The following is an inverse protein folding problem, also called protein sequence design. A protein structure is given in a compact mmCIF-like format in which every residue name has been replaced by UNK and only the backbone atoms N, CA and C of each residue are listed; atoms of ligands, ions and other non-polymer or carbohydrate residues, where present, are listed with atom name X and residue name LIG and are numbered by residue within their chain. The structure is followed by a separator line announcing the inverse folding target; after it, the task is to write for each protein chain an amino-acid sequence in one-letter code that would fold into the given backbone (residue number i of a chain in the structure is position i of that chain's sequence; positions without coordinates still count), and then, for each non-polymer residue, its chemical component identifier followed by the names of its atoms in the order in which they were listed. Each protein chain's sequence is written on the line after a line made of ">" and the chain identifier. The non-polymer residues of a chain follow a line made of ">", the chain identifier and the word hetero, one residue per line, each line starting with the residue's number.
data_IF_888849659101
#
_entry.id   IF_888849659101
#
_cell.length_a   1.000
_cell.length_b   1.000
_cell.length_c   1.000
_cell.angle_alpha   90.00
_cell.angle_beta   90.00
_cell.angle_gamma   90.00
#
_symmetry.space_group_name_H-M   'P 1'
#
loop_
_entity.id
_entity.type
_entity.pdbx_description
1 polymer ?
#
# COMPACT_ATOMS: atom_id res chain seq x y z
N UNK A 1 9.56 49.58 19.18
CA UNK A 1 10.30 48.53 19.25
C UNK A 1 10.36 47.74 19.87
N UNK A 2 9.72 46.44 20.44
CA UNK A 2 9.88 45.54 21.29
C UNK A 2 11.02 44.92 21.10
N UNK A 3 11.41 45.24 22.46
CA UNK A 3 12.78 44.48 22.94
C UNK A 3 13.25 42.97 22.49
N UNK A 4 13.91 42.76 22.02
CA UNK A 4 14.18 41.32 21.43
C UNK A 4 14.87 40.73 22.91
N UNK A 5 15.59 41.09 24.06
CA UNK A 5 16.19 40.66 25.16
C UNK A 5 14.38 40.37 25.77
N UNK A 6 13.64 41.38 25.98
CA UNK A 6 12.34 41.14 26.40
C UNK A 6 11.83 39.50 25.89
N UNK A 7 11.53 39.66 24.35
CA UNK A 7 11.10 37.88 23.99
C UNK A 7 11.96 37.03 24.41
N UNK A 8 13.29 37.43 24.17
CA UNK A 8 13.64 35.76 24.60
C UNK A 8 13.71 35.77 26.14
N UNK A 9 13.57 36.65 26.89
CA UNK A 9 13.08 36.35 28.58
C UNK A 9 11.84 35.41 28.76
N UNK A 10 10.53 35.95 28.04
CA UNK A 10 9.05 35.62 27.73
C UNK A 10 9.76 34.20 27.19
N UNK A 11 10.07 33.95 26.26
CA UNK A 11 10.45 32.46 25.78
C UNK A 11 10.92 31.55 26.26
N UNK A 12 12.04 31.69 27.27
CA UNK A 12 12.43 31.50 28.42
C UNK A 12 12.05 30.86 29.38
N UNK A 13 10.86 31.64 30.05
CA UNK A 13 9.98 31.64 30.85
C UNK A 13 9.30 31.06 30.60
N UNK A 14 8.65 30.70 29.31
CA UNK A 14 7.20 29.71 28.86
C UNK A 14 7.77 27.99 28.49
N UNK A 15 9.46 28.35 28.63
CA UNK A 15 9.79 26.78 28.07
C UNK A 15 10.07 26.39 29.67
N UNK A 16 10.59 27.76 30.40
CA UNK A 16 10.70 26.44 31.80
C UNK A 16 9.51 26.20 31.75
N UNK A 17 8.33 26.87 31.95
CA UNK A 17 6.72 27.05 32.22
C UNK A 17 6.34 25.35 31.50
N UNK A 18 6.68 25.07 30.59
CA UNK A 18 6.26 23.68 29.65
C UNK A 18 6.95 22.51 30.33
N UNK A 19 8.02 22.47 31.27
CA UNK A 19 8.78 21.36 31.43
C UNK A 19 8.22 20.72 32.45
N UNK A 20 7.96 19.70 32.61
CA UNK A 20 7.05 19.18 33.93
C UNK A 20 5.68 18.87 33.31
N UNK A 21 5.42 19.92 32.66
CA UNK A 21 3.64 19.76 32.13
C UNK A 21 3.68 18.22 31.20
N UNK A 22 2.19 17.78 31.57
CA UNK A 22 1.32 16.68 30.82
C UNK A 22 0.79 17.39 29.85
N UNK A 23 0.79 16.73 28.67
CA UNK A 23 0.29 17.10 27.38
C UNK A 23 -0.59 16.11 26.56
N UNK A 24 -1.73 16.03 26.27
CA UNK A 24 -2.15 15.05 24.81
C UNK A 24 -1.92 15.41 23.46
N UNK A 25 -1.11 14.54 22.85
CA UNK A 25 -0.92 14.51 21.82
C UNK A 25 -1.06 13.03 20.98
N UNK A 26 -1.50 13.18 19.78
CA UNK A 26 -1.34 11.77 18.63
C UNK A 26 0.18 11.25 18.18
N UNK A 27 0.44 10.72 18.23
CA UNK A 27 2.19 10.15 18.21
C UNK A 27 1.77 8.98 17.20
N UNK A 28 2.27 9.79 15.87
CA UNK A 28 2.87 8.37 14.89
C UNK A 28 3.67 7.61 14.26
N UNK A 29 3.90 6.14 13.86
CA UNK A 29 5.60 5.51 13.68
C UNK A 29 6.36 6.57 13.19
N UNK A 30 7.57 6.92 14.09
CA UNK A 30 8.32 7.33 13.17
C UNK A 30 8.09 9.13 13.56
N UNK A 31 7.19 9.75 13.90
CA UNK A 31 6.86 10.85 13.83
C UNK A 31 7.54 12.18 15.25
N UNK A 32 7.20 13.40 15.29
CA UNK A 32 7.30 13.67 16.59
C UNK A 32 6.17 14.83 17.10
N UNK A 33 6.06 14.69 18.89
CA UNK A 33 4.75 15.42 19.23
C UNK A 33 4.65 16.96 18.90
N UNK A 34 3.95 17.52 18.53
CA UNK A 34 3.81 19.17 18.16
C UNK A 34 3.14 19.63 19.47
N UNK A 35 3.45 20.36 20.35
CA UNK A 35 2.60 21.52 21.35
C UNK A 35 2.48 22.53 21.20
N UNK A 36 1.01 23.80 20.82
CA UNK A 36 0.79 24.89 20.53
C UNK A 36 0.79 25.34 21.51
N UNK A 37 1.42 26.27 22.34
CA UNK A 37 1.99 27.20 23.47
C UNK A 37 2.13 28.71 23.42
N UNK A 38 0.59 29.31 23.90
CA UNK A 38 1.27 31.26 23.26
C UNK A 38 1.46 31.31 21.52
N UNK A 39 0.82 30.63 21.15
CA UNK A 39 1.33 30.66 19.50
C UNK A 39 2.37 30.30 19.10
N UNK A 40 3.09 29.75 20.34
CA UNK A 40 4.48 28.97 19.27
C UNK A 40 4.27 27.40 19.78
N UNK A 41 4.84 27.05 18.24
CA UNK A 41 4.96 25.20 18.46
C UNK A 41 6.22 24.77 19.21
N UNK A 42 5.95 23.80 19.78
CA UNK A 42 7.54 23.26 20.25
C UNK A 42 7.06 21.90 19.93
N UNK A 43 8.10 21.34 19.32
CA UNK A 43 8.23 19.85 18.75
C UNK A 43 9.05 18.98 19.37
N UNK A 44 8.60 17.33 19.99
CA UNK A 44 9.28 17.01 20.80
C UNK A 44 9.54 15.41 20.41
N UNK A 45 10.75 15.09 20.33
CA UNK A 45 10.95 13.77 19.99
C UNK A 45 10.63 13.02 20.86
N UNK A 46 9.88 12.08 21.12
CA UNK A 46 9.08 10.72 22.14
C UNK A 46 10.15 9.78 22.31
N UNK A 47 9.75 9.53 23.71
CA UNK A 47 10.37 8.54 24.22
C UNK A 47 9.35 7.35 25.37
N UNK A 48 8.72 5.92 24.28
CA UNK A 48 9.90 5.35 23.79
C UNK A 48 9.61 5.86 22.52
N UNK A 49 10.56 5.85 21.61
CA UNK A 49 10.66 6.06 19.76
C UNK A 49 9.77 4.94 19.13
N UNK A 50 9.15 3.98 19.37
CA UNK A 50 8.33 3.34 19.12
C UNK A 50 6.63 3.61 19.06
N UNK A 51 6.16 4.30 20.07
CA UNK A 51 4.83 4.46 20.73
C UNK A 51 4.29 5.07 19.14
N UNK A 52 2.98 4.15 18.88
CA UNK A 52 1.99 4.67 17.90
C UNK A 52 0.51 4.68 18.82
N UNK A 53 -0.01 6.09 18.86
CA UNK A 53 -1.34 6.36 19.59
C UNK A 53 -1.67 7.22 19.95
N UNK A 54 -2.67 7.74 20.24
CA UNK A 54 -2.69 8.54 21.36
C UNK A 54 -1.93 8.32 23.16
N UNK A 55 -1.41 9.33 23.66
CA UNK A 55 -0.56 9.48 24.58
C UNK A 55 -0.94 10.67 25.23
N UNK A 56 -0.64 10.69 26.62
CA UNK A 56 -0.59 11.45 27.70
C UNK A 56 1.22 11.67 27.57
N UNK A 57 2.19 13.08 27.24
CA UNK A 57 3.24 13.06 27.13
C UNK A 57 3.34 14.15 28.47
N UNK A 58 4.76 14.05 28.74
CA UNK A 58 5.55 15.47 29.91
C UNK A 58 7.13 15.51 29.09
N UNK A 59 6.81 17.13 29.04
CA UNK A 59 8.28 17.06 28.44
C UNK A 59 9.22 17.44 29.65
N UNK A 60 10.21 16.45 29.54
CA UNK A 60 11.26 15.57 30.43
C UNK A 60 12.65 16.85 30.04
N UNK A 61 12.82 17.21 28.60
CA UNK A 61 13.76 18.18 27.99
C UNK A 61 13.35 19.03 27.45
N UNK A 62 14.27 20.05 27.01
CA UNK A 62 14.33 20.69 25.64
C UNK A 62 14.14 19.81 24.20
N UNK A 63 12.96 19.87 23.41
CA UNK A 63 13.07 18.94 21.95
C UNK A 63 12.40 17.53 22.39
N UNK A 64 12.53 16.95 23.76
CA UNK A 64 12.30 15.07 24.26
C UNK A 64 11.13 15.57 25.05
N UNK A 65 9.76 14.55 25.17
CA UNK A 65 8.76 14.57 25.52
C UNK A 65 8.83 13.03 25.86
N UNK A 66 8.49 12.35 27.31
CA UNK A 66 8.02 10.93 27.49
C UNK A 66 7.12 10.62 27.78
N UNK A 67 6.19 9.32 27.66
CA UNK A 67 5.17 8.64 27.42
C UNK A 67 5.20 8.39 28.75
N UNK A 68 4.00 9.19 29.58
CA UNK A 68 3.42 8.99 30.85
C UNK A 68 2.40 7.68 30.76
N UNK A 69 1.66 7.69 29.97
CA UNK A 69 0.34 6.88 29.39
C UNK A 69 -0.31 6.68 28.06
N UNK A 70 -0.78 5.76 27.74
CA UNK A 70 -1.82 5.64 26.81
C UNK A 70 -3.01 6.71 26.78
N UNK A 71 -3.28 7.76 25.93
CA UNK A 71 -4.31 8.64 26.36
C UNK A 71 -6.09 7.20 26.23
N UNK A 72 -6.66 8.19 27.24
CA UNK A 72 -8.49 7.10 27.26
C UNK A 72 -9.15 7.75 25.96
N UNK A 73 -9.98 7.16 25.60
CA UNK A 73 -11.20 6.82 24.82
C UNK A 73 -11.66 8.71 24.44
N UNK A 74 -12.01 8.81 26.33
CA UNK A 74 -12.78 10.13 26.45
C UNK A 74 -11.64 11.13 26.14
N UNK A 75 -10.75 11.43 26.35
CA UNK A 75 -9.95 12.06 26.48
C UNK A 75 -9.27 12.48 24.34
N UNK A 76 -9.70 11.64 24.08
CA UNK A 76 -9.00 11.28 22.66
C UNK A 76 -10.41 12.48 22.18
N UNK A 77 -11.95 11.65 22.62
CA UNK A 77 -13.01 12.21 22.15
C UNK A 77 -13.04 13.94 22.38
N UNK A 78 -12.57 14.45 23.42
CA UNK A 78 -12.67 15.52 23.83
C UNK A 78 -11.56 16.30 22.92
N UNK A 79 -10.08 15.63 22.58
CA UNK A 79 -9.05 16.63 21.78
C UNK A 79 -9.79 16.93 20.51
N UNK A 80 -10.41 15.75 19.77
CA UNK A 80 -10.56 14.91 18.74
C UNK A 80 -12.08 16.57 18.21
N UNK A 81 -12.87 16.44 19.09
CA UNK A 81 -14.11 17.49 19.11
C UNK A 81 -13.61 18.85 18.39
N UNK A 82 -12.34 19.35 19.05
CA UNK A 82 -11.64 20.39 18.78
C UNK A 82 -11.88 20.84 17.15
N UNK A 83 -11.58 19.86 16.62
CA UNK A 83 -11.55 19.84 14.98
C UNK A 83 -12.91 19.45 14.09
N UNK A 84 -13.39 20.40 12.67
CA UNK A 84 -14.03 19.80 12.06
C UNK A 84 -14.11 17.93 11.74
N UNK A 85 -15.37 17.80 11.60
CA UNK A 85 -15.36 16.34 11.09
C UNK A 85 -15.78 15.92 9.84
N UNK A 86 -15.15 15.19 8.97
CA UNK A 86 -15.14 14.72 7.71
C UNK A 86 -15.37 13.09 7.70
N UNK A 87 -15.99 12.79 6.32
CA UNK A 87 -16.18 11.71 5.82
C UNK A 87 -15.53 11.39 4.80
N UNK A 88 -14.66 10.17 5.10
CA UNK A 88 -13.44 9.74 3.47
C UNK A 88 -13.81 7.83 3.35
N UNK A 89 -13.35 7.39 2.38
CA UNK A 89 -13.37 6.40 1.93
C UNK A 89 -11.95 5.84 2.01
N UNK A 90 -11.55 4.60 3.28
CA UNK A 90 -10.31 4.28 3.30
C UNK A 90 -9.91 3.45 2.09
N UNK A 91 -8.68 3.85 1.30
CA UNK A 91 -7.91 3.60 0.39
C UNK A 91 -7.37 1.69 0.67
N UNK A 92 -6.10 2.09 1.49
CA UNK A 92 -5.15 1.30 1.53
C UNK A 92 -4.13 1.90 2.87
N UNK A 93 -3.46 1.01 3.49
CA UNK A 93 -2.45 1.51 4.60
C UNK A 93 -1.19 1.38 3.89
N UNK A 94 -0.74 2.54 4.61
CA UNK A 94 0.39 2.93 3.82
C UNK A 94 1.61 2.31 4.89
N UNK A 95 1.70 2.81 6.37
CA UNK A 95 2.78 2.68 7.20
C UNK A 95 1.78 2.62 8.34
N UNK A 96 2.06 1.32 9.24
CA UNK A 96 1.58 1.54 11.10
C UNK A 96 -0.20 1.62 10.54
N UNK A 97 -0.46 2.49 11.66
CA UNK A 97 -1.87 2.46 11.67
C UNK A 97 -2.31 3.99 10.72
N UNK A 98 -1.39 4.40 9.75
CA UNK A 98 -1.63 5.64 8.49
C UNK A 98 -1.84 4.86 7.23
N UNK A 99 -3.33 5.43 7.18
CA UNK A 99 -3.53 4.91 5.56
C UNK A 99 -4.04 6.48 4.88
N UNK A 100 -4.22 5.78 3.50
CA UNK A 100 -4.48 6.30 2.25
C UNK A 100 -5.97 6.36 2.29
N UNK A 101 -6.34 7.76 2.27
CA UNK A 101 -8.22 7.88 2.04
C UNK A 101 -8.25 8.84 0.93
N UNK A 102 -9.69 8.98 0.56
CA UNK A 102 -10.00 9.87 -0.51
C UNK A 102 -11.33 10.10 0.08
N UNK A 103 -11.98 11.54 -0.31
CA UNK A 103 -13.03 12.09 0.35
C UNK A 103 -14.91 11.55 -0.13
N UNK A 104 -15.76 11.71 0.68
CA UNK A 104 -17.04 10.88 0.25
C UNK A 104 -18.00 11.80 -0.55
N UNK A 105 -17.14 13.34 0.05
CA UNK A 105 -18.16 14.23 -1.06
C UNK A 105 -17.15 15.13 -1.25
N UNK A 106 -16.24 15.38 -2.64
CA UNK A 106 -15.57 16.51 -3.33
C UNK A 106 -16.10 17.63 -3.68
N UNK A 107 -17.29 18.26 -3.42
CA UNK A 107 -17.73 19.41 -3.46
C UNK A 107 -17.69 20.18 -1.71
N UNK A 108 -18.14 19.20 -0.90
CA UNK A 108 -17.87 19.49 0.57
C UNK A 108 -16.32 19.65 0.94
N UNK A 109 -15.67 18.80 0.47
CA UNK A 109 -14.29 18.88 0.55
C UNK A 109 -13.24 20.16 0.06
N UNK A 110 -13.82 20.10 -1.30
CA UNK A 110 -13.31 21.31 -1.82
C UNK A 110 -13.79 22.70 -1.41
N UNK A 111 -15.10 22.80 -0.88
CA UNK A 111 -15.41 24.10 0.05
C UNK A 111 -14.48 24.09 1.52
N UNK A 112 -13.92 23.01 1.87
CA UNK A 112 -13.58 23.31 3.07
C UNK A 112 -11.44 23.15 2.66
N UNK A 113 -11.33 22.69 1.91
CA UNK A 113 -9.73 22.78 1.57
C UNK A 113 -9.04 23.26 0.25
N UNK A 114 -10.40 23.69 -0.31
CA UNK A 114 -9.68 24.59 -1.55
C UNK A 114 -9.35 23.18 -2.79
N UNK A 115 -9.03 22.42 -2.38
CA UNK A 115 -8.38 21.34 -3.62
C UNK A 115 -8.95 19.96 -2.88
N UNK A 116 -8.98 18.99 -4.03
CA UNK A 116 -9.35 17.72 -3.72
C UNK A 116 -8.79 16.82 -4.24
N UNK A 117 -7.69 15.98 -3.30
CA UNK A 117 -7.01 14.89 -3.41
C UNK A 117 -6.71 13.58 -2.41
N UNK A 118 -6.38 12.83 -3.03
CA UNK A 118 -6.21 11.63 -1.46
C UNK A 118 -5.44 12.70 -0.15
N UNK A 119 -6.10 12.13 1.07
CA UNK A 119 -5.16 12.17 2.07
C UNK A 119 -5.12 11.29 3.19
N UNK A 120 -4.39 11.79 3.85
CA UNK A 120 -3.80 10.98 4.63
C UNK A 120 -4.54 11.16 6.17
N UNK A 121 -4.71 9.54 6.38
CA UNK A 121 -5.62 9.23 7.88
C UNK A 121 -5.04 8.60 8.92
N UNK A 122 -4.24 8.87 10.13
CA UNK A 122 -3.95 8.21 11.01
C UNK A 122 -4.58 8.20 11.93
N UNK A 123 -3.77 6.97 12.83
CA UNK A 123 -3.95 6.20 13.70
C UNK A 123 -5.54 5.59 13.40
N UNK A 124 -5.72 5.05 12.43
CA UNK A 124 -6.61 4.38 11.99
C UNK A 124 -6.88 2.65 12.90
N UNK A 125 -7.44 3.10 13.91
CA UNK A 125 -7.61 1.37 14.87
C UNK A 125 -8.87 0.47 14.31
N UNK A 126 -9.60 0.61 13.49
CA UNK A 126 -10.41 -0.26 13.05
C UNK A 126 -11.03 0.27 11.85
N UNK A 127 -11.29 -0.83 10.68
CA UNK A 127 -11.71 -0.66 9.20
C UNK A 127 -10.69 -1.01 8.71
N UNK A 128 -11.04 -1.49 6.85
CA UNK A 128 -10.34 -1.91 5.90
C UNK A 128 -11.02 -1.15 4.58
N UNK A 129 -10.23 -1.99 3.55
CA UNK A 129 -10.77 -1.25 2.51
C UNK A 129 -11.93 -0.98 1.56
N UNK A 130 -11.63 0.42 1.49
CA UNK A 130 -13.54 0.90 0.95
C UNK A 130 -14.34 0.94 2.18
N UNK A 131 -13.98 0.88 3.79
CA UNK A 131 -14.88 1.21 4.85
C UNK A 131 -14.99 2.84 5.08
N UNK A 132 -16.18 3.07 5.18
CA UNK A 132 -16.34 4.44 5.09
C UNK A 132 -15.89 5.17 6.40
N UNK A 133 -15.33 5.82 6.59
CA UNK A 133 -14.78 6.51 8.08
C UNK A 133 -14.78 7.80 8.45
N UNK A 134 -15.12 8.25 9.79
CA UNK A 134 -15.56 9.53 9.88
C UNK A 134 -13.92 10.12 10.61
N UNK A 135 -13.68 10.99 10.25
CA UNK A 135 -12.36 11.71 10.99
C UNK A 135 -12.65 13.25 11.40
N UNK A 136 -11.42 13.62 11.90
CA UNK A 136 -11.04 14.86 12.43
C UNK A 136 -9.98 15.57 11.83
N UNK A 137 -10.39 16.79 11.22
CA UNK A 137 -9.67 17.83 10.35
C UNK A 137 -8.09 18.75 10.77
N UNK A 138 -7.63 18.56 11.10
CA UNK A 138 -6.26 19.34 11.76
C UNK A 138 -6.24 20.93 10.63
N UNK A 139 -6.50 20.58 9.17
CA UNK A 139 -5.48 21.28 8.20
C UNK A 139 -5.11 20.89 7.46
N UNK A 140 -4.19 19.86 8.09
CA UNK A 140 -3.25 19.35 7.06
C UNK A 140 -3.81 17.52 6.89
N UNK A 141 -3.51 16.99 8.19
CA UNK A 141 -4.32 15.28 8.70
C UNK A 141 -5.57 14.89 8.69
N UNK A 142 -5.71 14.03 8.20
CA UNK A 142 -6.87 13.18 9.17
C UNK A 142 -6.88 12.76 10.39
N UNK A 143 -7.31 13.09 11.67
CA UNK A 143 -7.48 11.65 12.61
C UNK A 143 -8.75 11.25 12.37
N UNK A 144 -8.38 9.35 12.43
CA UNK A 144 -9.49 8.65 12.69
C UNK A 144 -9.95 8.80 14.04
N UNK A 145 -11.29 8.78 13.59
CA UNK A 145 -12.65 9.19 14.97
C UNK A 145 -12.85 7.61 14.99
N UNK A 146 -13.94 7.16 13.98
CA UNK A 146 -14.41 5.74 14.10
C UNK A 146 -14.96 5.47 12.20
N UNK A 147 -15.45 4.20 12.43
CA UNK A 147 -15.90 3.53 11.14
C UNK A 147 -17.50 4.29 11.10
N UNK A 148 -17.85 4.86 9.79
CA UNK A 148 -19.03 5.56 9.89
C UNK A 148 -20.12 4.33 9.83
N UNK A 149 -20.92 3.89 10.56
CA UNK A 149 -21.86 3.04 11.10
C UNK A 149 -22.67 3.89 10.67
N UNK A 150 -23.47 4.77 9.80
CA UNK A 150 -24.27 4.82 9.24
C UNK A 150 -24.03 4.76 7.80
N UNK A 151 -23.42 5.01 7.52
CA UNK A 151 -23.93 4.56 6.02
C UNK A 151 -23.83 3.58 5.18
N UNK A 152 -24.38 3.05 4.30
CA UNK A 152 -24.92 1.64 3.77
C UNK A 152 -23.00 0.95 3.47
N UNK A 153 -23.29 -0.11 4.11
CA UNK A 153 -22.10 -0.94 4.04
C UNK A 153 -22.49 -1.59 3.03
N UNK A 154 -23.52 -2.10 1.83
CA UNK A 154 -23.85 -2.65 0.42
C UNK A 154 -22.63 -2.14 -0.69
N UNK A 155 -22.20 -0.68 -0.89
CA UNK A 155 -21.41 -0.55 -1.73
C UNK A 155 -19.52 -0.57 -1.14
N UNK A 156 -19.51 -0.60 -0.04
CA UNK A 156 -18.20 -1.14 0.40
C UNK A 156 -18.06 -2.97 0.15
N UNK A 157 -19.16 -4.07 0.15
CA UNK A 157 -18.96 -5.34 0.32
C UNK A 157 -18.77 -5.22 -1.21
N UNK A 158 -19.69 -4.04 -2.09
CA UNK A 158 -19.54 -4.46 -3.87
C UNK A 158 -18.46 -4.50 -4.47
N UNK A 159 -17.62 -3.00 -3.93
CA UNK A 159 -16.19 -2.93 -3.99
C UNK A 159 -15.45 -3.41 -3.55
N UNK A 160 -15.61 -4.62 -2.42
CA UNK A 160 -14.67 -5.81 -2.49
C UNK A 160 -14.93 -6.99 -2.77
N UNK A 161 -15.92 -7.20 -3.80
CA UNK A 161 -16.57 -8.41 -4.58
C UNK A 161 -15.98 -7.26 -5.73
N UNK A 162 -16.00 -6.81 -6.59
CA UNK A 162 -15.26 -6.39 -7.40
C UNK A 162 -13.20 -5.97 -7.97
N UNK A 163 -12.97 -6.15 -6.31
CA UNK A 163 -11.86 -6.36 -6.39
C UNK A 163 -11.17 -7.56 -6.30
N UNK A 164 -12.16 -8.47 -5.63
CA UNK A 164 -12.05 -9.65 -5.59
C UNK A 164 -11.87 -10.40 -7.24
N UNK A 165 -12.55 -9.84 -8.28
CA UNK A 165 -12.66 -10.48 -9.45
C UNK A 165 -11.94 -9.88 -10.32
N UNK A 166 -10.93 -8.99 -9.84
CA UNK A 166 -9.95 -8.07 -10.49
C UNK A 166 -10.49 -7.36 -11.72
N UNK A 167 -12.15 -6.61 -11.19
CA UNK A 167 -12.84 -5.50 -12.44
C UNK A 167 -11.94 -4.74 -12.70
N UNK A 168 -12.04 -4.52 -14.13
CA UNK A 168 -11.24 -3.02 -14.27
C UNK A 168 -11.88 -1.96 -13.45
N UNK A 169 -11.32 -0.45 -13.46
CA UNK A 169 -12.31 0.45 -13.03
C UNK A 169 -13.03 1.08 -14.12
N UNK A 170 -12.79 0.99 -15.35
CA UNK A 170 -13.17 1.34 -16.51
C UNK A 170 -14.75 0.69 -16.41
N UNK A 171 -14.58 -0.80 -16.11
CA UNK A 171 -15.56 -1.89 -16.27
C UNK A 171 -16.61 -1.77 -14.75
N UNK A 172 -15.77 -1.37 -13.96
CA UNK A 172 -16.76 -1.44 -12.63
C UNK A 172 -17.93 -0.73 -12.26
N UNK A 173 -18.85 -0.83 -12.18
CA UNK A 173 -20.76 -0.86 -12.20
C UNK A 173 -21.68 -1.73 -11.69
N UNK A 174 -22.26 -0.64 -10.72
CA UNK A 174 -23.40 -1.07 -9.71
C UNK A 174 -24.33 -0.19 -8.90
N UNK A 175 -25.32 -0.60 -8.71
CA UNK A 175 -26.36 0.46 -8.17
C UNK A 175 -25.66 1.32 -7.30
N UNK A 176 -25.73 2.61 -7.25
CA UNK A 176 -24.93 3.55 -5.87
C UNK A 176 -23.47 3.58 -6.51
N UNK A 177 -22.99 3.61 -7.05
CA UNK A 177 -21.60 3.42 -7.15
C UNK A 177 -21.65 5.36 -7.85
N UNK A 178 -20.80 5.57 -6.76
CA UNK A 178 -20.37 7.11 -7.13
C UNK A 178 -18.94 7.68 -7.87
N UNK A 179 -18.73 8.72 -8.29
CA UNK A 179 -17.47 8.66 -8.61
C UNK A 179 -16.15 9.00 -7.70
N UNK A 180 -16.57 9.12 -6.68
CA UNK A 180 -15.77 9.09 -5.49
C UNK A 180 -15.24 7.56 -5.06
N UNK A 181 -16.27 6.50 -5.14
CA UNK A 181 -15.79 5.75 -4.89
C UNK A 181 -15.09 4.74 -6.05
N UNK A 182 -15.57 5.27 -7.01
CA UNK A 182 -14.77 4.43 -8.07
C UNK A 182 -13.32 5.07 -8.33
N UNK A 183 -13.09 6.27 -8.13
CA UNK A 183 -12.12 7.29 -7.94
C UNK A 183 -10.68 6.38 -6.44
N UNK A 184 -11.39 5.70 -5.36
CA UNK A 184 -10.61 5.18 -4.65
C UNK A 184 -10.52 3.62 -4.82
N UNK A 185 -11.59 3.46 -5.40
CA UNK A 185 -11.16 1.76 -6.50
C UNK A 185 -9.96 1.82 -7.26
N UNK A 186 -10.08 2.87 -8.09
CA UNK A 186 -8.86 3.21 -9.32
C UNK A 186 -8.14 3.21 -8.19
N UNK A 187 -7.57 3.88 -7.18
CA UNK A 187 -6.21 3.99 -6.28
C UNK A 187 -5.77 2.71 -5.95
N UNK A 188 -6.65 2.06 -5.23
CA UNK A 188 -6.79 0.77 -4.82
C UNK A 188 -5.94 0.11 -5.98
N UNK A 189 -6.57 -0.36 -6.98
CA UNK A 189 -6.27 -1.11 -8.18
C UNK A 189 -4.82 -0.48 -8.73
N UNK A 190 -4.39 0.51 -8.80
CA UNK A 190 -3.09 0.66 -8.63
C UNK A 190 -1.88 0.41 -8.12
N UNK A 191 -2.90 -0.12 -6.93
CA UNK A 191 -1.47 -0.46 -5.94
C UNK A 191 -1.43 -2.41 -5.93
N UNK A 192 -2.25 -2.94 -6.61
CA UNK A 192 -2.04 -4.39 -6.79
C UNK A 192 -1.46 -5.06 -7.98
N UNK A 193 -1.10 -5.74 -7.86
CA UNK A 193 0.10 -5.83 -8.86
C UNK A 193 -0.49 -6.24 -10.16
N UNK A 194 -1.63 -7.59 -9.68
CA UNK A 194 -2.29 -7.99 -10.89
C UNK A 194 -3.68 -7.14 -11.60
N UNK A 195 -3.63 -5.62 -10.88
CA UNK A 195 -4.08 -4.61 -12.09
C UNK A 195 -2.93 -4.02 -13.28
N UNK A 196 -1.62 -4.32 -13.30
CA UNK A 196 -0.84 -3.88 -14.25
C UNK A 196 -0.69 -4.85 -15.42
N UNK A 197 -1.00 -4.07 -16.19
CA UNK A 197 -0.85 -4.87 -17.91
C UNK A 197 -0.13 -5.71 -18.12
N UNK A 198 1.64 -5.33 -17.66
CA UNK A 198 1.87 -6.55 -17.29
C UNK A 198 2.51 -7.88 -16.81
N UNK A 199 1.39 -7.69 -15.81
CA UNK A 199 1.07 -8.75 -14.46
C UNK A 199 1.12 -10.48 -15.55
N UNK A 200 0.21 -10.40 -16.51
CA UNK A 200 0.01 -12.09 -17.30
C UNK A 200 1.65 -11.74 -17.69
N UNK A 201 2.21 -11.57 -18.36
CA UNK A 201 3.56 -11.20 -18.82
C UNK A 201 4.42 -11.90 -17.66
N UNK A 202 4.31 -10.97 -16.53
CA UNK A 202 5.19 -11.64 -15.55
C UNK A 202 5.10 -12.78 -14.48
N UNK A 203 3.92 -12.98 -14.96
CA UNK A 203 3.44 -14.97 -14.48
C UNK A 203 4.09 -15.58 -14.93
N UNK A 204 3.75 -15.17 -16.99
CA UNK A 204 3.96 -16.55 -17.59
C UNK A 204 5.32 -16.77 -17.74
N UNK A 205 6.63 -15.45 -17.46
CA UNK A 205 7.94 -15.41 -17.06
C UNK A 205 8.42 -16.29 -16.11
N UNK A 206 7.59 -16.30 -14.67
CA UNK A 206 7.86 -16.50 -13.72
C UNK A 206 7.42 -18.01 -13.89
N UNK A 207 6.76 -18.71 -14.54
CA UNK A 207 5.74 -20.14 -14.69
C UNK A 207 6.79 -20.35 -15.60
N UNK A 208 7.38 -19.88 -17.31
CA UNK A 208 8.20 -20.72 -17.86
C UNK A 208 9.97 -20.94 -16.73
N UNK A 209 10.48 -19.99 -16.51
CA UNK A 209 11.83 -19.98 -15.79
C UNK A 209 11.64 -20.68 -14.50
N UNK A 210 10.54 -21.41 -13.44
CA UNK A 210 10.49 -22.57 -12.96
C UNK A 210 10.31 -23.60 -13.78
N UNK A 211 9.82 -23.64 -14.94
CA UNK A 211 9.79 -25.24 -15.33
C UNK A 211 11.46 -25.19 -16.09
N UNK A 212 12.28 -24.31 -16.42
CA UNK A 212 13.28 -24.31 -17.22
C UNK A 212 14.53 -24.73 -16.08
N UNK A 213 14.06 -24.12 -15.11
CA UNK A 213 15.18 -23.89 -14.01
C UNK A 213 15.08 -25.68 -12.95
N UNK A 214 13.87 -26.29 -13.14
CA UNK A 214 13.61 -27.22 -12.93
C UNK A 214 14.47 -28.59 -13.51
N UNK A 215 14.16 -28.26 -14.93
CA UNK A 215 14.82 -29.11 -15.66
C UNK A 215 16.96 -28.82 -15.89
N UNK A 216 16.75 -27.84 -15.51
CA UNK A 216 18.73 -27.20 -15.46
C UNK A 216 18.55 -26.04 -16.62
N UNK A 217 17.40 -25.62 -17.28
CA UNK A 217 18.31 -24.55 -18.21
C UNK A 217 17.43 -23.17 -17.14
N UNK A 218 17.77 -22.00 -18.14
CA UNK A 218 17.91 -20.80 -17.74
C UNK A 218 16.87 -19.85 -18.67
N UNK A 219 15.51 -19.77 -18.35
CA UNK A 219 15.03 -18.38 -19.29
C UNK A 219 16.03 -17.08 -19.96
N UNK A 220 15.83 -16.66 -21.52
CA UNK A 220 16.36 -16.28 -21.69
C UNK A 220 15.58 -15.42 -21.99
N UNK A 221 14.31 -15.30 -22.78
CA UNK A 221 12.95 -14.68 -23.57
C UNK A 221 11.62 -15.41 -23.63
N UNK A 222 10.71 -15.10 -23.79
CA UNK A 222 10.19 -15.89 -24.65
C UNK A 222 8.60 -15.07 -25.53
N UNK A 223 8.45 -15.16 -26.32
CA UNK A 223 7.57 -14.81 -27.52
C UNK A 223 5.98 -15.29 -27.20
N UNK A 224 4.61 -14.43 -27.27
CA UNK A 224 3.28 -15.04 -27.32
C UNK A 224 2.71 -15.21 -28.57
N UNK A 225 2.63 -15.96 -29.36
CA UNK A 225 2.31 -16.77 -30.18
C UNK A 225 0.65 -16.74 -30.06
N UNK A 226 -0.32 -15.82 -30.73
CA UNK A 226 -1.77 -16.22 -30.56
C UNK A 226 -2.28 -16.45 -28.97
N UNK A 227 -2.87 -16.93 -29.27
CA UNK A 227 -3.83 -17.82 -27.29
C UNK A 227 -3.32 -19.08 -27.21
N UNK A 228 -2.61 -20.01 -28.08
CA UNK A 228 -2.29 -21.32 -28.51
C UNK A 228 -1.37 -21.56 -27.59
N UNK A 229 0.12 -20.65 -27.62
CA UNK A 229 1.21 -21.20 -27.89
C UNK A 229 2.55 -20.38 -27.39
N UNK A 230 3.47 -20.48 -26.89
CA UNK A 230 4.39 -19.47 -26.75
C UNK A 230 5.99 -19.89 -27.39
N UNK A 231 6.90 -19.00 -28.16
CA UNK A 231 7.55 -19.31 -28.15
C UNK A 231 8.87 -18.83 -27.61
N UNK A 232 9.62 -20.19 -26.78
CA UNK A 232 10.39 -19.69 -25.71
C UNK A 232 12.03 -19.92 -26.05
N UNK A 233 13.20 -18.89 -25.38
CA UNK A 233 14.18 -19.09 -25.98
C UNK A 233 14.89 -19.55 -24.39
N UNK A 234 15.79 -20.56 -24.63
CA UNK A 234 16.34 -20.76 -23.15
C UNK A 234 17.54 -21.23 -23.41
N UNK A 235 18.45 -21.47 -22.31
CA UNK A 235 20.50 -21.97 -22.40
C UNK A 235 19.87 -23.82 -21.06
N UNK A 236 21.06 -24.39 -21.96
CA UNK A 236 20.80 -25.15 -20.80
C UNK A 236 22.09 -25.11 -20.00
N UNK A 237 22.84 -25.72 -19.01
CA UNK A 237 23.54 -25.51 -17.70
C UNK A 237 24.89 -25.25 -18.55
N UNK A 238 25.27 -25.95 -20.07
CA UNK A 238 26.53 -25.71 -20.70
C UNK A 238 26.87 -24.52 -21.44
N UNK A 239 25.40 -23.72 -21.53
CA UNK A 239 25.18 -22.41 -22.60
C UNK A 239 24.71 -22.81 -23.42
N UNK A 240 24.33 -23.66 -23.91
CA UNK A 240 24.02 -23.89 -25.23
C UNK A 240 22.48 -23.28 -25.32
N UNK A 241 22.16 -22.73 -26.49
CA UNK A 241 20.69 -21.87 -26.76
C UNK A 241 20.07 -22.66 -27.85
N UNK A 242 18.63 -23.28 -26.95
CA UNK A 242 17.49 -23.70 -27.31
C UNK A 242 16.72 -22.56 -27.51
N UNK A 243 15.65 -23.15 -28.47
CA UNK A 243 14.37 -22.54 -28.97
C UNK A 243 13.19 -23.19 -28.98
N UNK A 244 12.35 -23.25 -27.83
CA UNK A 244 11.26 -24.52 -28.36
C UNK A 244 9.75 -23.30 -28.22
N UNK A 245 8.67 -24.77 -28.87
CA UNK A 245 7.61 -23.97 -28.94
C UNK A 245 6.70 -24.81 -28.30
N UNK A 246 5.82 -24.32 -27.36
CA UNK A 246 5.47 -24.81 -26.05
C UNK A 246 3.55 -24.24 -26.22
N UNK A 247 2.63 -25.19 -25.60
CA UNK A 247 1.32 -24.77 -25.24
C UNK A 247 0.87 -24.30 -23.80
N UNK A 248 0.34 -22.92 -23.87
CA UNK A 248 0.62 -22.34 -22.40
C UNK A 248 -0.46 -22.70 -21.75
N UNK A 249 -1.40 -23.75 -21.91
CA UNK A 249 -1.93 -24.31 -20.77
C UNK A 249 -1.48 -25.47 -20.10
N UNK A 250 -0.55 -26.47 -20.37
CA UNK A 250 0.28 -27.39 -19.73
C UNK A 250 1.93 -27.42 -19.68
N UNK A 251 2.71 -26.34 -20.94
CA UNK A 251 3.94 -26.20 -20.81
C UNK A 251 4.48 -27.91 -22.05
N UNK A 252 3.35 -28.28 -22.85
CA UNK A 252 3.84 -29.51 -23.47
C UNK A 252 4.87 -28.94 -25.00
N UNK A 253 5.23 -29.64 -25.38
CA UNK A 253 6.60 -29.30 -26.17
C UNK A 253 5.35 -29.24 -28.00
N UNK A 254 5.51 -28.52 -28.26
CA UNK A 254 4.74 -28.21 -29.71
C UNK A 254 6.16 -28.73 -30.72
N UNK A 255 6.77 -28.10 -30.50
CA UNK A 255 8.04 -27.96 -31.57
C UNK A 255 9.53 -27.94 -30.57
N UNK A 256 10.74 -28.90 -30.81
CA UNK A 256 11.92 -28.32 -29.48
C UNK A 256 12.79 -27.64 -30.30
N UNK A 257 12.33 -27.19 -32.01
CA UNK A 257 13.71 -27.09 -32.25
C UNK A 257 14.46 -27.39 -32.87
N UNK A 258 14.57 -29.20 -31.93
CA UNK A 258 15.39 -29.95 -32.47
C UNK A 258 14.67 -31.19 -33.19
N UNK A 259 15.61 -32.04 -34.19
CA UNK A 259 14.35 -33.47 -34.59
C UNK A 259 14.53 -34.17 -33.62
N UNK A 260 13.27 -34.30 -32.94
CA UNK A 260 13.31 -35.79 -31.92
C UNK A 260 12.75 -36.92 -32.67
N UNK A 261 12.42 -36.99 -33.76
CA UNK A 261 12.00 -38.17 -34.61
C UNK A 261 10.46 -38.05 -34.45
N UNK A 262 9.77 -36.79 -34.93
CA UNK A 262 8.39 -36.79 -34.30
C UNK A 262 7.79 -37.28 -33.31
N UNK A 263 8.44 -37.40 -31.95
CA UNK A 263 7.52 -37.05 -30.92
C UNK A 263 7.76 -35.91 -29.66
N UNK A 264 7.97 -35.16 -30.51
CA UNK A 264 8.24 -33.73 -29.62
C UNK A 264 6.86 -33.50 -28.86
N UNK A 265 5.56 -33.98 -28.99
CA UNK A 265 4.83 -34.03 -28.56
C UNK A 265 4.96 -34.81 -27.21
N UNK A 266 5.59 -35.67 -26.78
CA UNK A 266 5.49 -36.71 -25.71
C UNK A 266 6.26 -35.85 -24.49
N UNK A 267 7.06 -34.85 -24.59
CA UNK A 267 7.40 -33.86 -23.61
C UNK A 267 6.72 -32.96 -22.87
N UNK A 268 6.98 -32.47 -21.90
CA UNK A 268 6.77 -31.23 -21.43
C UNK A 268 8.28 -30.23 -21.48
N UNK A 269 8.18 -29.46 -21.19
CA UNK A 269 9.41 -28.51 -21.07
C UNK A 269 10.75 -28.81 -20.08
N UNK A 270 10.05 -28.82 -19.11
CA UNK A 270 10.94 -29.76 -18.46
C UNK A 270 11.37 -31.01 -18.52
N UNK A 271 11.07 -31.87 -19.27
CA UNK A 271 11.19 -33.00 -20.02
C UNK A 271 12.12 -33.12 -20.73
N UNK A 272 11.65 -32.01 -21.97
CA UNK A 272 12.74 -31.91 -23.04
C UNK A 272 14.39 -31.59 -22.23
N UNK A 273 14.67 -31.06 -21.89
CA UNK A 273 16.02 -30.17 -21.12
C UNK A 273 16.95 -31.74 -21.29
N UNK A 274 16.39 -32.43 -19.72
CA UNK A 274 16.82 -33.77 -19.38
C UNK A 274 17.46 -34.33 -20.63
N UNK A 275 16.49 -34.61 -21.94
CA UNK A 275 16.70 -35.35 -22.89
C UNK A 275 17.77 -34.86 -23.94
N UNK A 276 17.93 -33.77 -23.93
CA UNK A 276 18.98 -32.95 -24.70
C UNK A 276 20.41 -32.87 -23.85
N UNK A 277 20.48 -32.64 -22.51
CA UNK A 277 21.70 -32.91 -21.74
C UNK A 277 22.00 -34.14 -21.46
N UNK A 278 21.06 -35.56 -21.84
CA UNK A 278 21.21 -37.34 -21.86
C UNK A 278 21.69 -37.55 -23.25
N UNK A 279 21.83 -36.66 -24.35
CA UNK A 279 22.12 -36.63 -25.65
C UNK A 279 23.41 -36.37 -25.73
N UNK A 280 23.95 -35.73 -24.79
CA UNK A 280 25.48 -34.90 -25.08
C UNK A 280 26.38 -36.16 -24.05
N UNK A 281 25.63 -36.65 -23.26
CA UNK A 281 26.44 -37.67 -22.15
C UNK A 281 26.56 -39.17 -22.40
N UNK A 282 25.98 -39.16 -23.66
CA UNK A 282 25.59 -40.50 -24.43
C UNK A 282 27.43 -40.68 -25.45
N UNK A 283 28.73 -40.34 -25.62
CA UNK A 283 29.64 -40.62 -26.19
C UNK A 283 30.81 -40.16 -25.53
N UNK A 284 31.07 -40.99 -24.51
CA UNK A 284 32.47 -41.99 -23.80
C UNK A 284 32.85 -43.18 -24.13
#
# INVERSE_FOLDING_TARGET
>A
MKNIRHLLKELATQESDLQGKQFLAPAVQGGRVRLRMAGIIYTFEIEPRGFEGWGIFEATAPGKAQLIEPAEFLQIAEYLEQFPQARLWLAYPLQGQTWLAYPMNESDWHQRTGTVKPVIVHLVGEGGKFDPVVVRWDGKNGWFEACDRRADPQPTEQLRTELKRLTQPKDLRFKGLTPEMRTVYEQVCGKIAEFNPNWQHYQDEKRLQGALKMGGGELQSFQENGDEYWTVHWTTRNGEQHTSAIYKQDLTVFSSGICLSGRDRDFDLQSLIGVIENRDEGFE
#
